data_IF_000442950429
#
_entry.id   IF_000442950429
#
_cell.length_a   1.000
_cell.length_b   1.000
_cell.length_c   1.000
_cell.angle_alpha   90.00
_cell.angle_beta   90.00
_cell.angle_gamma   90.00
#
_symmetry.space_group_name_H-M   'P 1'
#
loop_
_entity.id
_entity.type
_entity.pdbx_description
1 polymer ?
#
# COMPACT_ATOMS: atom_id res chain seq x y z
N UNK A 1 -25.19 9.21 -27.84
CA UNK A 1 -24.01 8.56 -28.45
C UNK A 1 -24.21 6.95 -28.24
N UNK A 2 -24.02 6.35 -29.67
CA UNK A 2 -24.28 4.45 -29.42
C UNK A 2 -23.72 3.89 -28.38
N UNK A 3 -24.34 3.08 -27.99
CA UNK A 3 -23.48 1.59 -26.99
C UNK A 3 -22.66 0.91 -27.55
N UNK A 4 -21.65 0.73 -27.70
CA UNK A 4 -20.41 0.28 -28.20
C UNK A 4 -20.16 -1.26 -27.40
N UNK A 5 -20.69 -0.85 -26.46
CA UNK A 5 -20.94 -2.71 -25.95
C UNK A 5 -21.78 -2.48 -24.53
N UNK A 6 -22.91 -3.88 -24.45
CA UNK A 6 -23.58 -3.80 -23.24
C UNK A 6 -23.18 -5.56 -22.78
N UNK A 7 -22.80 -5.65 -21.62
CA UNK A 7 -22.78 -6.89 -20.99
C UNK A 7 -24.24 -7.58 -20.83
N UNK A 8 -24.03 -9.35 -21.17
CA UNK A 8 -24.94 -9.44 -21.62
C UNK A 8 -25.60 -9.88 -19.72
N UNK A 9 -27.44 -10.74 -19.53
CA UNK A 9 -27.49 -10.46 -18.41
C UNK A 9 -27.11 -11.61 -17.38
N UNK A 10 -26.33 -12.50 -18.32
CA UNK A 10 -25.77 -13.71 -17.87
C UNK A 10 -24.49 -13.78 -17.59
N UNK A 11 -23.90 -12.54 -18.02
CA UNK A 11 -22.20 -12.38 -17.45
C UNK A 11 -22.22 -11.38 -16.66
N UNK A 12 -23.70 -10.29 -16.90
CA UNK A 12 -23.34 -9.96 -14.87
C UNK A 12 -23.53 -10.35 -13.81
N UNK A 13 -24.31 -11.96 -13.99
CA UNK A 13 -24.69 -11.97 -13.00
C UNK A 13 -23.08 -13.12 -12.31
N UNK A 14 -22.48 -13.29 -12.97
CA UNK A 14 -20.89 -14.17 -12.80
C UNK A 14 -19.65 -12.86 -11.82
N UNK A 15 -20.16 -11.34 -12.48
CA UNK A 15 -19.33 -10.67 -11.63
C UNK A 15 -19.35 -10.47 -10.05
N UNK A 16 -18.01 -9.85 -9.55
CA UNK A 16 -18.23 -9.93 -7.88
C UNK A 16 -19.00 -8.76 -7.46
N UNK A 17 -19.17 -7.85 -8.42
CA UNK A 17 -20.19 -6.40 -7.86
C UNK A 17 -21.61 -7.31 -8.09
N UNK A 18 -21.93 -8.13 -8.67
CA UNK A 18 -23.68 -8.72 -8.99
C UNK A 18 -23.62 -9.27 -7.64
N UNK A 19 -22.59 -10.17 -7.03
CA UNK A 19 -22.13 -11.25 -5.89
C UNK A 19 -22.85 -9.77 -4.54
N UNK A 20 -21.84 -8.70 -4.78
CA UNK A 20 -22.02 -8.14 -3.85
C UNK A 20 -23.20 -6.88 -3.54
N UNK A 21 -23.57 -7.05 -4.90
CA UNK A 21 -25.12 -6.23 -4.28
C UNK A 21 -26.04 -7.33 -4.04
N UNK A 22 -26.23 -8.41 -4.98
CA UNK A 22 -26.89 -9.49 -4.17
C UNK A 22 -26.97 -9.65 -2.60
N UNK A 23 -25.77 -9.61 -1.56
CA UNK A 23 -25.54 -9.63 -0.43
C UNK A 23 -25.93 -8.65 0.26
N UNK A 24 -25.85 -7.18 -0.32
CA UNK A 24 -26.28 -5.81 0.07
C UNK A 24 -28.00 -5.95 -0.26
N UNK A 25 -28.39 -6.65 -0.93
CA UNK A 25 -30.10 -6.73 -1.00
C UNK A 25 -30.37 -7.31 -0.17
N UNK A 26 -30.03 -8.36 0.09
CA UNK A 26 -30.35 -9.40 1.31
C UNK A 26 -30.42 -8.85 2.62
N UNK A 27 -29.12 -8.00 3.21
CA UNK A 27 -28.82 -7.38 3.80
C UNK A 27 -29.68 -6.24 4.33
N UNK A 28 -30.38 -5.86 3.38
CA UNK A 28 -31.02 -4.50 3.58
C UNK A 28 -32.41 -4.41 3.39
N UNK A 29 -32.40 -5.62 2.66
CA UNK A 29 -34.22 -5.78 2.71
C UNK A 29 -34.94 -4.97 1.97
N UNK A 30 -33.87 -5.13 0.43
CA UNK A 30 -34.28 -3.72 -0.79
C UNK A 30 -33.74 -4.31 -2.40
N UNK A 31 -34.11 -3.89 -3.04
CA UNK A 31 -34.27 -4.49 -4.36
C UNK A 31 -33.23 -3.20 -5.27
N UNK A 32 -32.28 -3.53 -6.08
CA UNK A 32 -31.16 -2.37 -6.97
C UNK A 32 -31.23 -2.78 -8.01
N UNK A 33 -32.72 -2.02 -9.18
CA UNK A 33 -32.91 -2.65 -10.15
C UNK A 33 -31.79 -2.21 -11.35
N UNK A 34 -30.73 -1.32 -10.66
CA UNK A 34 -29.54 -1.29 -11.55
C UNK A 34 -28.73 -0.45 -11.48
N UNK A 35 -27.36 -0.47 -11.72
CA UNK A 35 -26.22 0.13 -10.98
C UNK A 35 -26.16 1.56 -10.70
N UNK A 36 -27.28 2.27 -11.51
CA UNK A 36 -27.52 3.60 -10.73
C UNK A 36 -28.33 4.06 -9.42
N UNK A 37 -29.12 2.80 -9.32
CA UNK A 37 -30.41 2.72 -7.88
C UNK A 37 -29.47 2.38 -6.94
N UNK A 38 -28.02 1.44 -7.17
CA UNK A 38 -27.35 1.01 -5.89
C UNK A 38 -26.34 1.88 -6.00
N UNK A 39 -25.72 3.20 -6.42
CA UNK A 39 -24.69 3.91 -6.72
C UNK A 39 -25.55 5.16 -6.07
N UNK A 40 -26.56 5.49 -6.09
CA UNK A 40 -27.58 6.46 -5.26
C UNK A 40 -27.39 6.17 -4.28
N UNK A 41 -27.76 4.97 -3.57
CA UNK A 41 -27.71 4.32 -2.35
C UNK A 41 -26.45 4.49 -1.75
N UNK A 42 -25.48 3.89 -2.07
CA UNK A 42 -23.86 4.10 -1.79
C UNK A 42 -23.67 5.79 -1.27
N UNK A 43 -24.39 6.63 -1.97
CA UNK A 43 -24.01 7.71 -1.72
C UNK A 43 -25.01 8.86 -0.76
N UNK A 44 -26.32 7.72 -0.45
CA UNK A 44 -26.54 8.48 0.51
C UNK A 44 -26.72 7.83 1.88
N UNK A 45 -26.31 6.54 1.62
CA UNK A 45 -26.38 5.52 2.95
C UNK A 45 -24.35 5.61 3.15
N UNK A 46 -23.37 6.08 3.20
CA UNK A 46 -21.74 6.06 2.85
C UNK A 46 -21.41 5.38 4.29
N UNK A 47 -22.67 5.40 5.56
CA UNK A 47 -21.55 4.37 6.75
C UNK A 47 -21.92 2.60 6.56
N UNK A 48 -22.95 2.84 6.41
CA UNK A 48 -23.58 1.45 5.94
C UNK A 48 -23.01 0.48 4.70
N UNK A 49 -22.97 1.39 3.74
CA UNK A 49 -22.10 1.11 2.87
C UNK A 49 -20.61 0.37 2.86
N UNK A 50 -19.86 1.21 3.60
CA UNK A 50 -18.47 1.03 3.92
C UNK A 50 -18.20 -0.04 4.87
N UNK A 51 -19.50 -0.19 5.98
CA UNK A 51 -19.47 -1.35 6.91
C UNK A 51 -20.15 -2.46 6.27
N UNK A 52 -20.63 -2.80 4.97
CA UNK A 52 -21.08 -4.00 4.46
C UNK A 52 -19.85 -3.93 3.64
N UNK A 53 -18.80 -3.21 3.31
CA UNK A 53 -17.23 -3.65 2.61
C UNK A 53 -16.71 -4.14 3.83
N UNK A 54 -16.59 -3.91 4.95
CA UNK A 54 -15.87 -4.68 6.06
C UNK A 54 -16.10 -5.70 6.05
N UNK A 55 -17.47 -6.23 6.26
CA UNK A 55 -18.07 -7.36 7.10
C UNK A 55 -18.52 -8.08 5.73
N UNK A 56 -18.86 -7.85 3.99
CA UNK A 56 -18.12 -8.97 3.30
C UNK A 56 -16.72 -9.34 2.58
N UNK A 57 -15.80 -8.88 3.18
CA UNK A 57 -14.57 -9.13 3.37
C UNK A 57 -13.90 -9.59 4.57
N UNK A 58 -14.98 -9.82 5.15
CA UNK A 58 -14.38 -10.46 7.02
C UNK A 58 -13.03 -9.59 7.07
N UNK A 59 -13.12 -7.91 7.20
CA UNK A 59 -12.23 -7.12 7.49
C UNK A 59 -11.76 -7.28 9.49
N UNK A 60 -11.10 -7.77 9.74
CA UNK A 60 -10.74 -7.34 11.02
C UNK A 60 -10.45 -5.86 11.46
N UNK A 61 -11.54 -5.13 11.74
CA UNK A 61 -11.30 -3.94 12.31
C UNK A 61 -11.64 -4.02 14.33
N UNK A 62 -10.88 -3.74 14.88
CA UNK A 62 -11.26 -3.26 16.53
C UNK A 62 -12.05 -2.20 16.48
N UNK A 63 -12.99 -1.82 17.16
CA UNK A 63 -14.04 -1.14 17.29
C UNK A 63 -14.24 -0.62 19.18
N UNK A 64 -13.85 0.62 19.44
CA UNK A 64 -13.45 1.43 20.69
C UNK A 64 -15.00 1.54 21.16
N UNK A 65 -14.99 2.14 22.01
CA UNK A 65 -16.12 2.56 22.95
C UNK A 65 -16.71 4.07 21.80
N UNK A 66 -18.44 4.38 21.71
CA UNK A 66 -18.47 4.91 20.96
C UNK A 66 -17.79 5.12 19.31
N UNK A 67 -17.87 3.93 19.15
CA UNK A 67 -17.26 3.72 17.42
C UNK A 67 -18.56 4.24 16.74
N UNK A 68 -17.86 4.66 15.71
CA UNK A 68 -19.47 5.35 14.41
C UNK A 68 -18.61 5.30 13.12
N UNK A 69 -19.16 4.19 11.91
CA UNK A 69 -18.83 3.90 10.85
C UNK A 69 -18.28 5.11 10.13
N UNK A 70 -19.65 6.22 10.07
CA UNK A 70 -19.74 7.30 9.84
C UNK A 70 -20.40 8.66 10.20
N UNK A 71 -19.58 9.96 10.46
CA UNK A 71 -20.23 10.52 10.95
C UNK A 71 -19.87 12.12 9.74
N UNK A 72 -21.12 12.40 9.71
CA UNK A 72 -21.48 13.21 8.58
C UNK A 72 -20.97 14.39 9.23
N UNK A 73 -20.39 15.70 8.42
CA UNK A 73 -19.33 17.16 8.56
C UNK A 73 -19.66 17.71 7.29
N UNK A 74 -18.92 18.43 6.70
CA UNK A 74 -18.54 18.79 5.59
C UNK A 74 -17.82 18.22 4.50
N UNK A 75 -17.83 18.19 3.33
CA UNK A 75 -17.13 17.27 2.26
C UNK A 75 -16.15 16.78 3.07
N UNK A 76 -15.10 17.62 3.37
CA UNK A 76 -13.68 17.89 3.73
C UNK A 76 -13.61 16.66 5.33
N UNK A 77 -14.55 17.01 5.99
CA UNK A 77 -14.04 16.74 7.83
C UNK A 77 -15.14 16.03 8.20
N UNK A 78 -15.62 15.27 6.76
CA UNK A 78 -16.28 13.64 7.56
C UNK A 78 -16.02 12.63 7.52
N UNK A 79 -16.18 11.97 8.61
CA UNK A 79 -15.06 10.88 9.77
C UNK A 79 -15.62 9.70 9.41
N UNK A 80 -14.65 8.96 9.17
CA UNK A 80 -15.06 7.00 8.22
C UNK A 80 -14.20 6.37 9.53
N UNK A 81 -15.03 5.57 10.55
CA UNK A 81 -14.68 4.50 11.15
C UNK A 81 -14.06 5.29 12.40
N UNK A 82 -14.66 5.92 12.95
CA UNK A 82 -14.46 7.04 13.83
C UNK A 82 -14.01 6.43 15.46
N UNK A 83 -13.10 6.12 16.44
CA UNK A 83 -12.65 5.10 17.33
C UNK A 83 -12.82 3.74 16.52
N UNK A 84 -11.95 3.63 15.64
CA UNK A 84 -11.61 2.39 15.41
C UNK A 84 -9.73 1.83 15.27
N UNK A 85 -9.42 1.02 15.07
CA UNK A 85 -8.08 0.67 14.59
C UNK A 85 -7.90 -0.59 13.71
N UNK A 86 -7.16 -0.48 13.32
CA UNK A 86 -6.48 -1.73 12.03
C UNK A 86 -5.10 -1.50 11.93
N UNK A 87 -4.36 -2.25 10.99
CA UNK A 87 -3.19 -2.37 10.23
C UNK A 87 -3.58 -2.72 8.80
N UNK A 88 -3.50 -1.88 7.30
CA UNK A 88 -3.62 -2.76 6.23
C UNK A 88 -2.86 -3.92 6.21
N UNK A 89 -1.55 -3.89 6.70
CA UNK A 89 -1.00 -5.43 6.26
C UNK A 89 -1.51 -6.36 6.93
N UNK A 90 -2.65 -6.53 8.00
CA UNK A 90 -3.22 -7.74 8.88
C UNK A 90 -3.97 -8.47 7.40
N UNK A 91 -4.54 -7.68 6.67
CA UNK A 91 -4.77 -8.61 5.32
C UNK A 91 -4.03 -9.15 4.68
N UNK A 92 -2.83 -8.95 4.82
CA UNK A 92 -1.81 -9.91 3.63
C UNK A 92 -1.28 -10.57 4.83
N UNK A 93 -0.93 -10.34 6.05
CA UNK A 93 -0.19 -11.29 7.30
C UNK A 93 -1.40 -12.47 7.22
N UNK A 94 -2.43 -12.38 7.29
CA UNK A 94 -3.64 -13.45 7.22
C UNK A 94 -3.26 -14.93 6.64
N UNK A 95 -3.10 -14.64 4.97
CA UNK A 95 -2.55 -15.04 4.09
C UNK A 95 -1.10 -15.85 4.13
N UNK A 96 -0.73 -17.04 4.99
CA UNK A 96 0.47 -17.82 5.15
C UNK A 96 0.86 -18.89 3.97
N UNK A 97 -0.04 -19.47 3.05
CA UNK A 97 -0.04 -20.24 2.01
C UNK A 97 0.92 -20.26 1.45
N UNK A 98 1.17 -21.57 0.38
CA UNK A 98 2.08 -21.41 -0.58
C UNK A 98 1.26 -21.21 -2.25
N UNK A 99 0.61 -20.65 -2.11
CA UNK A 99 -0.01 -19.67 -2.90
C UNK A 99 0.35 -18.10 -3.13
N UNK A 100 0.62 -18.02 -4.84
CA UNK A 100 1.63 -17.19 -5.50
C UNK A 100 1.39 -15.52 -5.28
N UNK A 101 2.09 -15.25 -4.20
CA UNK A 101 1.98 -13.29 -3.91
C UNK A 101 2.49 -12.19 -4.99
N UNK A 102 3.80 -12.55 -5.62
CA UNK A 102 4.52 -11.35 -6.37
C UNK A 102 4.85 -12.95 -7.43
N UNK A 103 4.88 -12.43 -8.78
CA UNK A 103 5.57 -12.60 -9.98
C UNK A 103 6.07 -11.56 -10.41
N UNK A 104 7.81 -11.38 -10.28
CA UNK A 104 8.49 -10.32 -10.66
C UNK A 104 9.12 -10.92 -12.40
N UNK A 105 8.82 -10.29 -13.49
CA UNK A 105 9.33 -10.23 -14.38
C UNK A 105 10.48 -9.22 -15.11
N UNK A 106 11.81 -9.35 -14.81
CA UNK A 106 12.81 -7.84 -15.18
C UNK A 106 13.38 -8.04 -16.72
N UNK A 107 13.61 -6.59 -17.05
CA UNK A 107 14.33 -6.66 -18.79
C UNK A 107 14.85 -7.34 -18.70
N UNK A 108 15.73 -7.58 -17.64
CA UNK A 108 17.62 -8.35 -17.72
C UNK A 108 17.23 -9.98 -17.79
N UNK A 109 15.33 -10.10 -18.34
CA UNK A 109 15.14 -11.96 -18.53
C UNK A 109 15.14 -12.76 -17.04
N UNK A 110 15.01 -11.66 -15.81
CA UNK A 110 15.32 -12.62 -14.63
C UNK A 110 13.71 -12.70 -14.30
N UNK A 111 13.18 -13.90 -13.53
CA UNK A 111 11.90 -14.06 -13.30
C UNK A 111 12.21 -14.56 -11.34
N UNK A 112 11.67 -13.74 -10.75
CA UNK A 112 10.95 -14.37 -9.41
C UNK A 112 9.77 -14.65 -8.74
N UNK A 113 9.28 -15.47 -8.67
CA UNK A 113 8.42 -15.86 -7.68
C UNK A 113 8.51 -16.39 -6.34
N UNK A 114 7.37 -15.56 -5.56
CA UNK A 114 7.23 -14.88 -3.96
C UNK A 114 5.69 -15.86 -3.43
N UNK A 115 6.10 -17.08 -2.44
CA UNK A 115 4.72 -17.34 -2.09
C UNK A 115 4.60 -16.36 -0.64
N UNK A 116 2.68 -16.19 -0.60
CA UNK A 116 2.46 -15.49 0.41
C UNK A 116 3.57 -16.13 2.33
N UNK A 117 4.26 -17.03 2.58
CA UNK A 117 4.97 -17.59 3.35
C UNK A 117 6.01 -17.08 3.36
N UNK A 118 6.74 -16.85 1.46
CA UNK A 118 7.75 -16.19 2.32
C UNK A 118 7.80 -14.88 1.91
N UNK A 119 6.73 -14.18 1.46
CA UNK A 119 6.29 -12.79 1.28
C UNK A 119 6.54 -12.48 2.88
N UNK A 120 5.57 -12.94 3.55
CA UNK A 120 5.41 -12.69 5.24
C UNK A 120 6.69 -12.65 6.25
N UNK A 121 7.95 -13.78 5.94
CA UNK A 121 8.85 -14.02 6.16
C UNK A 121 9.67 -12.83 6.27
N UNK A 122 9.41 -12.39 4.75
CA UNK A 122 10.61 -11.09 4.12
C UNK A 122 10.03 -9.80 4.70
N UNK A 123 9.07 -9.61 5.09
CA UNK A 123 8.60 -8.68 5.71
C UNK A 123 9.16 -8.51 7.00
N UNK A 124 8.36 -9.83 8.40
CA UNK A 124 8.67 -9.70 9.44
C UNK A 124 9.93 -9.26 9.82
N UNK A 125 11.36 -10.16 8.94
CA UNK A 125 12.69 -9.53 9.07
C UNK A 125 12.88 -7.74 8.71
N UNK A 126 12.37 -7.97 7.54
CA UNK A 126 12.56 -6.60 7.18
C UNK A 126 12.25 -5.21 8.62
N UNK A 127 10.93 -5.43 8.92
CA UNK A 127 10.17 -4.80 9.81
C UNK A 127 11.16 -4.50 10.98
N UNK A 128 11.55 -5.56 11.23
CA UNK A 128 12.40 -6.64 12.78
C UNK A 128 13.74 -5.24 12.54
N UNK A 129 14.16 -5.05 11.46
CA UNK A 129 15.36 -4.49 11.09
C UNK A 129 15.26 -3.13 11.48
N UNK A 130 13.97 -2.45 10.83
CA UNK A 130 13.88 -1.51 11.19
C UNK A 130 13.49 -0.94 12.64
N UNK A 131 13.03 -1.45 13.48
CA UNK A 131 12.60 -1.35 14.99
C UNK A 131 13.87 -1.03 15.04
N UNK A 132 15.05 -1.99 14.76
CA UNK A 132 16.19 -2.44 15.73
C UNK A 132 17.41 -1.23 15.03
N UNK A 133 16.71 -0.24 13.76
CA UNK A 133 17.34 1.39 13.60
C UNK A 133 16.59 1.66 14.20
N UNK A 134 15.71 1.87 14.84
CA UNK A 134 15.05 3.09 15.94
C UNK A 134 14.02 3.75 15.14
N UNK A 135 13.05 2.84 14.28
CA UNK A 135 12.38 3.72 13.41
C UNK A 135 11.09 3.10 14.22
N UNK A 136 10.23 3.88 14.48
CA UNK A 136 8.83 4.01 15.02
C UNK A 136 7.93 4.18 14.33
N UNK A 137 6.20 3.95 14.80
CA UNK A 137 4.94 4.38 14.84
C UNK A 137 5.62 6.10 14.02
N UNK A 138 4.66 6.33 12.80
CA UNK A 138 5.01 7.42 12.79
C UNK A 138 5.99 8.40 11.60
N UNK A 139 7.26 7.38 11.96
CA UNK A 139 8.39 8.18 11.17
C UNK A 139 8.19 7.75 10.04
N UNK A 140 9.14 8.49 9.12
CA UNK A 140 8.62 8.43 7.94
C UNK A 140 9.81 6.92 6.98
N UNK A 141 9.42 6.70 5.75
CA UNK A 141 10.79 5.81 5.18
C UNK A 141 10.90 6.00 3.57
N UNK A 142 11.34 6.25 3.19
CA UNK A 142 11.39 6.84 1.72
C UNK A 142 11.94 5.38 0.61
N UNK A 143 11.26 5.32 -0.43
CA UNK A 143 11.90 4.19 -1.57
C UNK A 143 12.37 5.31 -2.82
N UNK A 144 13.27 5.50 -3.25
CA UNK A 144 14.36 5.58 -4.49
C UNK A 144 14.25 4.59 -5.02
N UNK A 145 13.31 3.84 -5.72
CA UNK A 145 13.22 2.12 -6.38
C UNK A 145 12.53 2.41 -7.54
N UNK A 146 13.06 0.74 -8.70
CA UNK A 146 12.26 0.74 -9.79
C UNK A 146 10.83 -0.20 -8.86
N UNK A 147 9.81 -0.71 -9.83
CA UNK A 147 9.27 -1.36 -9.27
C UNK A 147 9.40 -2.91 -9.10
N UNK A 148 9.95 -3.33 -8.54
CA UNK A 148 10.67 -4.52 -8.01
C UNK A 148 10.15 -5.36 -6.86
N UNK A 149 9.98 -6.53 -6.31
CA UNK A 149 9.75 -7.06 -5.06
C UNK A 149 9.95 -6.35 -3.98
N UNK A 150 11.10 -5.92 -3.87
CA UNK A 150 11.83 -5.29 -2.32
C UNK A 150 11.36 -4.22 -2.16
N UNK A 151 10.35 -3.08 -3.59
CA UNK A 151 9.61 -1.41 -3.31
C UNK A 151 8.23 -2.30 -1.92
N UNK A 152 7.69 -3.59 -2.66
CA UNK A 152 6.46 -4.12 -2.05
C UNK A 152 6.45 -4.36 -1.15
N UNK A 153 7.83 -5.15 -0.24
CA UNK A 153 8.16 -6.04 0.64
C UNK A 153 8.39 -4.51 1.48
N UNK A 154 9.35 -3.61 1.15
CA UNK A 154 9.69 -2.47 1.99
C UNK A 154 8.17 -1.76 2.23
N UNK A 155 7.31 -1.06 1.60
CA UNK A 155 6.16 -0.66 1.67
C UNK A 155 5.52 -1.41 3.02
N UNK A 156 5.26 -2.70 2.97
CA UNK A 156 4.37 -3.42 3.77
C UNK A 156 5.14 -3.59 4.86
N UNK A 157 6.51 -3.96 5.23
CA UNK A 157 7.23 -3.77 6.29
C UNK A 157 7.45 -2.45 7.32
N UNK A 158 7.10 -1.06 6.36
CA UNK A 158 6.79 -0.07 6.71
C UNK A 158 5.51 -0.30 7.37
N UNK A 159 4.05 -0.30 6.75
CA UNK A 159 2.81 -0.79 7.14
C UNK A 159 2.78 -1.27 8.82
N UNK A 160 3.52 -2.35 8.62
CA UNK A 160 3.53 -3.10 9.72
C UNK A 160 3.56 -2.82 11.21
N UNK A 161 4.84 -1.94 11.24
CA UNK A 161 5.18 -1.34 12.05
C UNK A 161 4.71 0.31 11.81
N UNK A 162 3.66 0.97 11.79
CA UNK A 162 3.09 2.18 11.45
C UNK A 162 4.22 3.11 11.27
N UNK A 163 5.17 2.81 10.23
CA UNK A 163 5.91 3.79 9.68
C UNK A 163 5.04 4.10 8.03
N UNK A 164 5.38 5.55 8.18
CA UNK A 164 4.69 6.18 6.61
C UNK A 164 5.36 5.85 5.74
N UNK A 165 5.28 5.17 4.56
CA UNK A 165 5.88 5.20 3.57
C UNK A 165 5.48 6.32 2.26
N UNK A 166 6.43 6.66 1.47
CA UNK A 166 6.74 7.08 0.17
C UNK A 166 7.66 6.24 -0.75
N UNK A 167 7.60 6.98 -1.74
CA UNK A 167 8.38 6.31 -2.99
C UNK A 167 7.92 7.39 -4.32
N UNK A 168 9.19 7.71 -4.70
CA UNK A 168 9.54 7.98 -6.34
C UNK A 168 9.91 6.89 -6.81
N UNK A 169 9.54 6.88 -8.25
CA UNK A 169 9.99 6.15 -9.53
C UNK A 169 11.71 6.12 -9.78
N UNK A 170 12.14 5.33 -10.16
CA UNK A 170 13.57 5.03 -10.61
C UNK A 170 14.08 5.97 -11.46
N UNK A 171 13.04 6.34 -12.52
CA UNK A 171 13.39 7.51 -13.54
C UNK A 171 13.42 9.15 -13.26
N UNK A 172 12.95 9.37 -11.90
CA UNK A 172 12.90 10.88 -11.57
C UNK A 172 13.95 11.32 -11.47
N UNK A 173 14.67 12.49 -11.86
CA UNK A 173 15.83 13.03 -11.44
C UNK A 173 16.32 13.43 -10.09
N UNK A 174 17.40 13.28 -9.84
CA UNK A 174 17.92 13.35 -8.40
C UNK A 174 17.02 14.93 -7.55
N UNK A 175 16.79 16.14 -8.82
CA UNK A 175 16.31 17.74 -7.65
C UNK A 175 14.39 17.16 -7.92
N UNK A 176 13.86 16.24 -8.75
CA UNK A 176 12.39 15.91 -8.40
C UNK A 176 12.52 15.08 -7.41
N UNK A 177 13.22 14.13 -7.14
CA UNK A 177 13.24 13.18 -5.81
C UNK A 177 13.47 14.25 -4.10
N UNK A 178 14.61 15.53 -4.67
CA UNK A 178 14.65 16.20 -3.48
C UNK A 178 13.34 17.07 -3.18
N UNK A 179 12.82 17.54 -4.23
CA UNK A 179 11.50 18.62 -4.13
C UNK A 179 10.35 17.56 -2.91
N UNK A 180 10.38 16.20 -3.68
CA UNK A 180 9.46 15.34 -3.08
C UNK A 180 9.65 15.00 -1.10
N UNK A 181 10.54 14.26 -1.30
CA UNK A 181 11.71 13.90 -0.22
C UNK A 181 11.72 14.55 0.98
N UNK A 182 12.51 16.16 0.73
CA UNK A 182 12.18 17.13 1.72
C UNK A 182 11.56 17.83 2.73
N UNK A 183 10.26 17.30 1.97
CA UNK A 183 9.17 17.67 2.57
C UNK A 183 8.34 16.58 3.36
N UNK A 184 9.02 15.64 4.05
CA UNK A 184 8.64 14.35 4.47
C UNK A 184 9.69 14.14 5.82
N UNK A 185 10.50 14.84 5.64
CA UNK A 185 12.09 14.19 6.88
C UNK A 185 12.08 12.72 7.16
N UNK A 186 12.39 12.20 5.97
CA UNK A 186 12.68 10.60 6.33
C UNK A 186 13.87 10.35 6.88
N UNK A 187 13.43 9.49 7.92
CA UNK A 187 14.67 8.97 8.65
C UNK A 187 15.54 7.60 8.14
N UNK A 188 15.30 7.07 6.93
CA UNK A 188 14.97 5.90 6.50
C UNK A 188 14.75 6.29 4.97
N UNK A 189 16.27 5.84 4.26
CA UNK A 189 15.97 5.82 2.64
C UNK A 189 16.49 4.57 2.22
N UNK A 190 15.38 3.99 1.17
CA UNK A 190 16.02 2.40 0.38
C UNK A 190 16.29 3.07 -0.96
N UNK A 191 17.27 2.92 -1.43
CA UNK A 191 17.68 3.23 -2.64
C UNK A 191 18.04 1.61 -3.61
N UNK A 192 17.62 1.33 -4.59
CA UNK A 192 18.40 1.09 -5.69
C UNK A 192 19.85 0.97 -5.96
N UNK A 193 20.68 -0.16 -6.67
CA UNK A 193 21.84 0.03 -6.87
C UNK A 193 21.86 0.98 -8.69
N UNK A 194 20.96 0.15 -9.53
CA UNK A 194 20.69 0.20 -10.59
C UNK A 194 19.00 0.19 -11.17
N UNK A 195 19.04 0.34 -12.13
CA UNK A 195 17.42 -0.19 -12.92
C UNK A 195 17.60 -0.06 -14.46
N UNK A 196 16.52 -1.27 -15.00
CA UNK A 196 16.65 -1.33 -16.62
C UNK A 196 15.12 -0.79 -17.18
N UNK A 197 15.82 0.24 -18.12
CA UNK A 197 14.40 0.35 -18.84
C UNK A 197 14.84 1.13 -20.48
N UNK A 198 14.14 -0.40 -21.25
CA UNK A 198 13.88 -0.41 -22.80
C UNK A 198 15.45 -0.86 -22.68
N UNK A 199 15.84 -1.88 -22.03
CA UNK A 199 17.11 -2.60 -22.48
C UNK A 199 18.46 -2.08 -21.95
N UNK A 200 18.58 -1.05 -21.89
CA UNK A 200 19.50 0.26 -20.86
C UNK A 200 19.84 -0.09 -19.48
N UNK A 201 20.66 -0.31 -18.60
CA UNK A 201 20.99 0.03 -17.27
C UNK A 201 21.77 1.73 -17.24
N UNK A 202 20.08 1.88 -15.99
CA UNK A 202 20.82 2.91 -15.50
C UNK A 202 20.92 2.99 -13.99
N UNK A 203 22.66 3.63 -13.04
CA UNK A 203 22.82 3.17 -12.01
C UNK A 203 22.44 5.12 -10.97
N UNK A 204 22.03 4.53 -10.26
CA UNK A 204 21.61 5.74 -8.71
C UNK A 204 22.99 6.02 -7.99
N UNK A 205 24.02 5.26 -8.22
CA UNK A 205 25.51 5.94 -7.04
C UNK A 205 25.83 7.54 -7.15
N UNK A 206 25.56 7.86 -8.40
CA UNK A 206 26.18 9.16 -8.27
C UNK A 206 25.45 10.31 -7.31
N UNK A 207 24.37 9.93 -7.11
CA UNK A 207 23.50 11.09 -6.87
C UNK A 207 23.10 10.79 -5.77
N UNK A 208 23.51 9.53 -4.56
CA UNK A 208 23.43 9.86 -3.24
C UNK A 208 23.59 10.30 -2.57
N UNK A 209 24.62 10.68 -2.52
CA UNK A 209 25.52 11.74 -1.66
C UNK A 209 24.55 13.52 -1.64
N UNK A 210 24.11 13.64 -2.67
CA UNK A 210 23.93 14.67 -2.67
C UNK A 210 21.83 14.39 -2.18
N UNK A 211 21.54 13.35 -2.35
CA UNK A 211 20.33 12.75 -1.87
C UNK A 211 20.51 13.36 -0.14
N UNK A 212 21.30 12.40 0.21
CA UNK A 212 21.25 12.36 1.88
C UNK A 212 21.52 13.31 2.31
N UNK A 213 22.39 14.83 1.80
CA UNK A 213 22.78 15.77 2.76
C UNK A 213 21.18 16.64 2.54
N UNK A 214 20.48 16.61 1.45
CA UNK A 214 19.61 17.52 1.13
C UNK A 214 17.78 16.56 1.72
N UNK A 215 18.23 15.18 2.50
CA UNK A 215 16.81 14.72 2.80
C UNK A 215 17.10 14.73 4.35
N UNK A 216 18.27 15.98 5.21
CA UNK A 216 18.81 15.77 6.62
C UNK A 216 19.29 14.40 7.39
N UNK A 217 19.95 13.47 6.21
CA UNK A 217 21.07 12.49 6.37
C UNK A 217 20.89 11.34 7.42
N UNK A 218 19.06 10.89 6.45
CA UNK A 218 18.84 9.32 6.41
C UNK A 218 19.25 8.37 6.78
N UNK A 219 19.52 7.54 7.63
CA UNK A 219 19.99 5.89 7.13
C UNK A 219 19.89 5.53 6.07
N UNK A 220 20.79 5.16 4.79
CA UNK A 220 20.52 4.43 3.75
C UNK A 220 20.59 3.15 4.00
N UNK A 221 19.92 2.60 3.10
CA UNK A 221 19.75 1.09 3.20
C UNK A 221 19.35 0.56 1.44
N UNK A 222 20.65 -0.06 1.49
CA UNK A 222 20.51 -0.26 -0.48
C UNK A 222 19.95 -2.02 -0.66
N UNK A 223 18.95 -2.05 -1.65
CA UNK A 223 18.89 -3.27 -2.66
C UNK A 223 19.61 -2.97 -4.19
N UNK A 224 19.93 -4.34 -4.77
CA UNK A 224 19.58 -4.52 -6.13
C UNK A 224 18.75 -4.95 -7.09
N UNK A 225 18.59 -4.46 -7.87
CA UNK A 225 17.50 -4.90 -9.46
C UNK A 225 17.79 -6.19 -9.34
N UNK A 226 16.59 -7.22 -9.23
CA UNK A 226 16.91 -8.51 -8.83
C UNK A 226 17.44 -9.38 -10.39
N UNK A 227 18.24 -10.39 -9.46
CA UNK A 227 18.97 -11.24 -10.11
C UNK A 227 19.56 -12.91 -9.87
N UNK A 228 20.00 -13.38 -10.54
CA UNK A 228 20.45 -14.61 -9.85
C UNK A 228 21.31 -14.69 -8.80
N UNK A 229 22.28 -13.41 -8.58
CA UNK A 229 23.52 -13.37 -7.79
C UNK A 229 23.15 -12.08 -7.14
N UNK A 230 21.90 -11.57 -6.11
CA UNK A 230 21.54 -10.73 -5.56
C UNK A 230 22.02 -10.86 -4.19
N UNK A 231 22.91 -9.82 -4.09
CA UNK A 231 23.61 -10.13 -2.72
C UNK A 231 23.51 -8.71 -2.06
N UNK A 232 22.14 -8.13 -2.28
CA UNK A 232 21.74 -6.65 -1.35
C UNK A 232 22.06 -6.75 -0.07
N UNK A 233 21.63 -5.60 0.62
CA UNK A 233 21.48 -5.40 2.02
C UNK A 233 20.07 -5.98 2.69
N UNK A 234 19.35 -5.68 1.83
CA UNK A 234 18.07 -6.55 1.84
C UNK A 234 17.98 -7.52 1.87
N UNK A 235 18.69 -8.66 0.98
CA UNK A 235 18.76 -9.47 1.06
C UNK A 235 19.40 -10.29 2.18
N UNK A 236 20.09 -9.63 2.86
CA UNK A 236 21.04 -10.21 3.67
C UNK A 236 20.24 -9.80 4.95
N UNK A 237 19.55 -9.10 5.55
CA UNK A 237 18.48 -8.55 5.98
C UNK A 237 17.61 -9.90 6.27
N UNK A 238 16.95 -9.87 5.25
CA UNK A 238 16.01 -11.39 4.83
C UNK A 238 16.66 -12.85 5.69
N UNK A 239 17.48 -13.09 5.51
CA UNK A 239 18.12 -14.54 5.81
C UNK A 239 18.61 -14.34 7.80
N UNK A 240 18.77 -13.40 7.58
CA UNK A 240 19.51 -12.83 9.33
C UNK A 240 18.40 -13.55 10.19
N UNK A 241 19.03 -14.62 11.23
CA UNK A 241 18.53 -15.23 12.51
C UNK A 241 18.22 -14.08 13.18
N UNK A 242 18.63 -13.24 13.60
CA UNK A 242 18.15 -12.22 14.91
C UNK A 242 16.93 -11.36 14.12
N UNK A 243 16.89 -11.30 13.02
CA UNK A 243 15.39 -10.84 12.54
C UNK A 243 14.06 -11.43 12.17
N UNK A 244 14.44 -13.24 12.33
CA UNK A 244 13.36 -14.03 11.98
C UNK A 244 12.66 -14.26 13.01
N UNK A 245 12.17 -13.67 14.34
CA UNK A 245 11.50 -13.55 15.06
C UNK A 245 10.24 -12.86 14.98
N UNK A 246 8.94 -13.87 14.80
CA UNK A 246 7.37 -13.57 14.46
C UNK A 246 7.14 -12.09 15.34
N UNK A 247 6.93 -10.93 15.34
CA UNK A 247 6.08 -10.07 15.81
C UNK A 247 4.71 -9.41 15.63
N UNK A 248 4.13 -9.18 16.49
CA UNK A 248 2.49 -8.92 16.07
C UNK A 248 2.24 -7.85 15.21
N UNK A 249 1.72 -7.26 14.60
CA UNK A 249 1.72 -6.23 13.60
C UNK A 249 0.81 -5.25 14.61
N UNK A 250 1.06 -3.95 14.46
CA UNK A 250 0.78 -2.82 15.42
C UNK A 250 -0.48 -2.56 15.43
N UNK A 251 -1.58 -2.46 16.16
CA UNK A 251 -2.71 -1.67 16.21
C UNK A 251 -2.64 -0.04 15.86
N UNK A 252 -3.37 0.63 14.81
CA UNK A 252 -3.09 1.75 14.54
C UNK A 252 -4.57 2.14 14.63
N UNK A 253 -4.99 3.34 14.60
CA UNK A 253 -6.54 4.38 14.44
C UNK A 253 -6.51 4.14 12.84
N UNK A 254 -7.43 3.94 12.46
CA UNK A 254 -7.83 3.98 10.92
C UNK A 254 -7.63 5.17 10.14
N UNK A 255 -7.41 5.88 10.83
CA UNK A 255 -6.73 7.13 10.02
C UNK A 255 -5.47 7.69 9.83
N UNK A 256 -4.90 6.55 10.97
CA UNK A 256 -3.04 6.45 10.88
C UNK A 256 -2.39 6.61 9.61
N UNK A 257 -1.46 7.69 8.88
CA UNK A 257 -0.89 7.81 7.87
C UNK A 257 -0.60 6.41 7.47
N UNK A 258 -0.74 5.69 6.08
CA UNK A 258 0.12 4.95 5.48
C UNK A 258 1.01 4.76 4.47
N UNK A 259 0.78 6.42 3.75
CA UNK A 259 1.75 6.57 2.58
C UNK A 259 1.43 7.65 2.44
N UNK A 260 2.19 8.36 2.02
CA UNK A 260 2.61 9.59 0.99
C UNK A 260 2.80 10.10 -0.67
N UNK A 261 1.66 10.15 -1.10
CA UNK A 261 1.89 10.33 -3.08
C UNK A 261 2.23 11.85 -3.23
N UNK A 262 2.50 11.84 -3.75
CA UNK A 262 2.50 13.25 -4.73
C UNK A 262 1.88 13.77 -5.62
N UNK A 263 1.28 14.56 -6.22
CA UNK A 263 0.57 15.27 -7.34
C UNK A 263 1.22 16.45 -8.17
N UNK A 264 1.33 16.57 -8.94
CA UNK A 264 2.14 17.07 -10.26
C UNK A 264 1.42 18.76 -10.15
N UNK A 265 1.65 19.36 -8.85
CA UNK A 265 1.40 20.78 -8.75
C UNK A 265 1.26 21.67 -10.30
N UNK A 266 0.39 22.09 -10.61
CA UNK A 266 0.63 23.30 -12.04
C UNK A 266 1.66 24.68 -11.22
N UNK A 267 1.87 24.85 -10.16
CA UNK A 267 2.38 25.83 -9.80
C UNK A 267 3.49 25.54 -8.69
N UNK A 268 4.62 25.24 -8.60
CA UNK A 268 5.44 24.82 -7.75
C UNK A 268 6.19 23.54 -7.19
N UNK A 269 6.19 23.32 -5.85
CA UNK A 269 6.52 22.22 -5.32
C UNK A 269 5.40 21.11 -5.10
N UNK A 270 5.78 19.79 -5.74
CA UNK A 270 5.00 18.55 -5.81
C UNK A 270 3.56 19.05 -4.47
N UNK A 271 2.44 18.35 -4.12
CA UNK A 271 1.92 18.14 -3.22
C UNK A 271 1.43 17.10 -2.50
N UNK A 272 2.01 17.37 -1.27
CA UNK A 272 2.00 16.23 -0.58
C UNK A 272 0.61 15.55 -0.28
N UNK A 273 0.18 14.47 -0.24
CA UNK A 273 -0.97 13.82 -0.51
C UNK A 273 -1.22 12.59 0.72
N UNK A 274 -1.63 12.66 1.67
CA UNK A 274 -1.18 11.85 2.40
C UNK A 274 -2.84 10.36 2.64
N UNK A 275 -2.43 9.49 2.55
CA UNK A 275 -3.44 8.26 2.93
C UNK A 275 -3.27 7.30 3.82
N UNK A 276 -4.60 7.19 5.03
CA UNK A 276 -4.81 6.29 6.55
C UNK A 276 -4.87 5.02 5.67
N UNK A 277 -4.29 4.22 6.55
CA UNK A 277 -4.30 2.70 6.89
C UNK A 277 -5.67 2.29 6.61
N UNK A 278 -6.68 2.64 7.08
CA UNK A 278 -8.20 2.16 6.56
C UNK A 278 -8.64 2.33 5.54
N UNK A 279 -8.53 3.55 4.76
CA UNK A 279 -9.56 4.45 4.01
C UNK A 279 -8.56 3.87 2.81
N UNK A 280 -7.60 3.56 2.87
CA UNK A 280 -6.64 2.33 1.44
C UNK A 280 -6.92 1.04 1.38
N UNK A 281 -7.05 0.84 2.79
CA UNK A 281 -7.71 -0.87 2.61
C UNK A 281 -8.81 -1.21 2.13
N UNK A 282 -9.87 0.01 2.68
CA UNK A 282 -11.46 -0.93 1.90
C UNK A 282 -11.74 0.15 0.72
N UNK A 283 -11.00 0.58 0.26
CA UNK A 283 -10.90 1.06 -0.86
C UNK A 283 -9.93 0.56 -2.13
N UNK A 284 -8.79 -0.81 -1.94
CA UNK A 284 -7.94 -1.43 -2.54
C UNK A 284 -8.89 -2.38 -2.56
N UNK A 285 -9.43 -2.97 -1.49
CA UNK A 285 -10.65 -4.22 -2.09
C UNK A 285 -11.60 -3.88 -2.68
N UNK A 286 -12.43 -2.83 -2.53
CA UNK A 286 -13.38 -2.62 -3.48
C UNK A 286 -13.44 -2.61 -4.70
N UNK A 287 -12.11 -1.45 -4.98
CA UNK A 287 -11.90 -1.56 -6.74
C UNK A 287 -11.05 -2.67 -6.95
N UNK A 288 -10.33 -3.51 -6.65
CA UNK A 288 -9.55 -4.84 -6.86
C UNK A 288 -10.34 -5.99 -6.84
N UNK A 289 -11.59 -6.06 -5.89
CA UNK A 289 -12.78 -7.09 -6.18
C UNK A 289 -13.75 -7.23 -6.56
N UNK A 290 -14.14 -5.73 -6.34
CA UNK A 290 -15.20 -5.85 -7.19
C UNK A 290 -15.71 -4.91 -8.95
N UNK A 291 -14.84 -5.03 -9.24
CA UNK A 291 -14.46 -4.38 -10.30
C UNK A 291 -13.41 -5.39 -11.31
#
# INVERSE_FOLDING_TARGET
MDKLFEPSRKFIKTTNLYKFQTYLEQKFSKKFLNYNKLWLWTNKNPGEFWESIVEYFNIDIERKRFFKAYKKKSFWNSIFFDNSNLNYYDLISKNNSSDLAIEFIGENKFSEKIIYSDLNKRINALSNFFRDKGIKKGDVIVGYLPNIPDTVISFLSAAKIGAVWSSCSADFGTQAVIDRFSQLKPKLLIVADYYFYNGKKFQYSKNLRTLKANLNNPLILKTSYPSKNNTSELKKIYNHKKYSKLNKNISLSFNHPLYVLFSSGTTGLPKCITHGHGGSLLQHLKELSLH
#
